data_IF_944643204750
#
_entry.id   IF_944643204750
#
_cell.length_a   1.000
_cell.length_b   1.000
_cell.length_c   1.000
_cell.angle_alpha   90.00
_cell.angle_beta   90.00
_cell.angle_gamma   90.00
#
_symmetry.space_group_name_H-M   'P 1'
#
loop_
_entity.id
_entity.type
_entity.pdbx_description
1 polymer ?
#
# COMPACT_ATOMS: atom_id res chain seq x y z
N UNK A 1 -29.06 -21.98 12.66
CA UNK A 1 -28.81 -21.62 11.50
C UNK A 1 -27.60 -20.25 11.49
N UNK A 2 -26.79 -21.30 10.61
CA UNK A 2 -25.07 -20.40 10.26
C UNK A 2 -24.94 -19.32 9.71
N UNK A 3 -24.58 -17.64 9.65
CA UNK A 3 -24.28 -17.07 8.18
C UNK A 3 -23.03 -16.99 8.38
N UNK A 4 -22.53 -17.78 7.78
CA UNK A 4 -21.06 -17.25 7.76
C UNK A 4 -20.40 -16.15 7.12
N UNK A 5 -19.47 -15.29 7.37
CA UNK A 5 -19.12 -14.17 6.63
C UNK A 5 -18.43 -14.68 5.62
N UNK A 6 -19.09 -13.28 4.60
CA UNK A 6 -18.25 -13.47 3.35
C UNK A 6 -16.72 -12.35 3.27
N UNK A 7 -15.82 -12.98 2.43
CA UNK A 7 -15.00 -12.55 2.55
C UNK A 7 -14.40 -12.14 1.09
N UNK A 8 -14.20 -10.92 0.87
CA UNK A 8 -13.70 -10.58 -0.05
C UNK A 8 -12.57 -9.16 0.25
N UNK A 9 -11.96 -9.02 -1.38
CA UNK A 9 -10.93 -7.49 -0.64
C UNK A 9 -11.44 -6.67 -1.02
N UNK A 10 -11.29 -5.52 0.22
CA UNK A 10 -12.01 -4.28 0.05
C UNK A 10 -11.76 -3.47 -1.00
N UNK A 11 -12.02 -2.74 -1.73
CA UNK A 11 -10.78 -1.57 -2.21
C UNK A 11 -10.04 -0.80 -1.98
N UNK A 12 -9.88 -0.84 -0.24
CA UNK A 12 -8.84 -0.45 0.48
C UNK A 12 -7.50 -1.68 0.31
N UNK A 13 -8.02 -2.61 0.29
CA UNK A 13 -7.03 -3.76 0.67
C UNK A 13 -6.57 -4.06 -1.23
N UNK A 14 -7.17 -3.95 -2.02
CA UNK A 14 -6.47 -3.69 -3.63
C UNK A 14 -6.12 -2.90 -3.92
N UNK A 15 -6.29 -1.32 -3.23
CA UNK A 15 -5.00 -0.39 -3.06
C UNK A 15 -4.02 -0.50 -3.11
N UNK A 16 -3.76 -1.09 -1.80
CA UNK A 16 -2.48 -1.48 -1.13
C UNK A 16 -1.51 -2.63 -1.70
N UNK A 17 -2.85 -3.59 -2.35
CA UNK A 17 -2.27 -4.80 -2.88
C UNK A 17 -1.17 -4.10 -4.07
N UNK A 18 -1.99 -3.49 -4.85
CA UNK A 18 -1.10 -2.87 -6.11
C UNK A 18 -0.47 -1.48 -5.82
N UNK A 19 -0.21 -1.14 -5.00
CA UNK A 19 0.96 -0.12 -4.64
C UNK A 19 1.76 -0.86 -3.80
N UNK A 20 1.83 -2.00 -3.49
CA UNK A 20 2.97 -3.36 -2.92
C UNK A 20 3.28 -3.42 -4.11
N UNK A 21 3.06 -3.51 -5.04
CA UNK A 21 3.44 -5.13 -6.28
C UNK A 21 4.15 -3.97 -7.30
N UNK A 22 3.72 -2.61 -7.28
CA UNK A 22 4.78 -1.36 -7.50
C UNK A 22 5.61 -0.72 -7.08
N UNK A 23 5.42 -1.27 -5.66
CA UNK A 23 6.83 -0.93 -4.59
C UNK A 23 7.78 -2.01 -5.16
N UNK A 24 7.28 -2.76 -4.65
CA UNK A 24 7.87 -4.60 -5.18
C UNK A 24 8.82 -4.91 -6.58
N UNK A 25 8.28 -4.16 -7.36
CA UNK A 25 8.70 -4.58 -8.78
C UNK A 25 9.63 -3.64 -8.87
N UNK A 26 9.43 -2.41 -8.07
CA UNK A 26 10.42 -1.22 -8.61
C UNK A 26 9.85 -0.33 -9.90
N UNK A 27 8.71 -0.44 -10.40
CA UNK A 27 7.87 0.52 -10.89
C UNK A 27 7.94 2.02 -10.13
N UNK A 28 7.70 2.10 -8.47
CA UNK A 28 7.66 3.03 -7.50
C UNK A 28 9.05 2.94 -6.61
N UNK A 29 10.59 3.20 -7.13
CA UNK A 29 11.80 3.00 -6.57
C UNK A 29 11.49 3.56 -4.97
N UNK A 30 12.78 3.08 -4.43
CA UNK A 30 12.76 4.13 -2.89
C UNK A 30 12.93 5.29 -2.81
N UNK A 31 12.29 6.03 -2.46
CA UNK A 31 12.30 7.40 -2.09
C UNK A 31 11.65 8.01 -3.15
N UNK A 32 10.82 7.66 -4.08
CA UNK A 32 10.08 8.08 -4.74
C UNK A 32 8.82 9.24 -4.20
N UNK A 33 8.50 9.68 -4.01
CA UNK A 33 7.15 10.65 -4.19
C UNK A 33 5.65 10.08 -4.59
N UNK A 34 5.22 9.90 -3.88
CA UNK A 34 4.02 9.69 -4.25
C UNK A 34 2.98 10.44 -5.08
N UNK A 35 1.79 10.39 -5.88
CA UNK A 35 1.67 11.80 -6.55
C UNK A 35 0.43 11.73 -5.30
N UNK A 36 -0.47 13.10 -5.59
CA UNK A 36 -1.43 13.63 -4.12
C UNK A 36 -2.38 12.55 -3.89
N UNK A 37 -2.87 12.55 -2.79
CA UNK A 37 -4.12 12.09 -2.59
C UNK A 37 -5.09 12.29 -3.76
N UNK A 38 -5.33 13.39 -4.48
CA UNK A 38 -6.16 13.60 -5.34
C UNK A 38 -6.00 12.95 -6.19
N UNK A 39 -4.80 12.99 -6.62
CA UNK A 39 -4.10 12.15 -8.15
C UNK A 39 -4.88 11.48 -8.02
N UNK A 40 -4.28 10.48 -6.65
CA UNK A 40 -4.56 9.08 -7.05
C UNK A 40 -5.62 8.64 -6.60
N UNK A 41 -7.12 9.68 -6.22
CA UNK A 41 -8.62 9.61 -6.81
C UNK A 41 -8.77 9.43 -7.98
N UNK A 42 -8.39 10.05 -8.84
CA UNK A 42 -8.59 10.48 -9.98
C UNK A 42 -8.42 9.16 -11.14
N UNK A 43 -6.73 9.15 -10.82
CA UNK A 43 -6.01 7.83 -11.62
C UNK A 43 -6.38 6.54 -10.94
N UNK A 44 -7.12 6.41 -10.16
CA UNK A 44 -7.29 5.14 -9.70
C UNK A 44 -8.93 4.91 -9.68
N UNK A 45 -9.61 5.86 -9.55
CA UNK A 45 -10.69 5.51 -9.24
C UNK A 45 -11.52 5.38 -8.11
N UNK A 46 -10.63 5.77 -7.42
CA UNK A 46 -11.49 5.60 -5.77
C UNK A 46 -11.29 6.43 -5.08
N UNK A 47 -12.19 6.30 -3.52
CA UNK A 47 -12.91 8.23 -2.93
C UNK A 47 -11.47 7.89 -1.87
N UNK A 48 -11.67 9.10 -1.33
CA UNK A 48 -9.97 9.85 -0.49
C UNK A 48 -10.07 9.19 0.37
N UNK A 49 -11.12 8.44 1.08
CA UNK A 49 -11.31 7.17 2.25
C UNK A 49 -10.42 6.19 1.93
N UNK A 50 -10.19 5.58 0.75
CA UNK A 50 -10.29 4.36 0.07
C UNK A 50 -8.19 4.85 0.23
N UNK A 51 -8.01 6.06 -0.60
CA UNK A 51 -6.24 6.58 -0.84
C UNK A 51 -6.07 6.55 0.60
N UNK A 52 -6.68 7.35 1.40
CA UNK A 52 -6.07 7.71 2.96
C UNK A 52 -5.71 6.07 3.62
N UNK A 53 -6.85 5.72 3.75
CA UNK A 53 -6.43 4.52 4.55
C UNK A 53 -5.58 3.62 3.89
N UNK A 54 -5.31 3.17 2.45
CA UNK A 54 -4.52 2.27 1.77
C UNK A 54 -3.19 2.83 1.97
N UNK A 55 -2.85 4.44 2.32
CA UNK A 55 -1.56 4.68 2.40
C UNK A 55 -1.30 4.79 4.17
N UNK A 56 -2.47 4.82 4.72
CA UNK A 56 -2.15 4.38 5.92
C UNK A 56 -1.36 3.36 6.69
N UNK A 57 -2.16 2.27 5.71
CA UNK A 57 -1.83 0.63 6.29
C UNK A 57 -0.31 0.74 5.48
N UNK A 58 -0.31 1.24 4.61
CA UNK A 58 1.14 0.58 3.52
C UNK A 58 2.62 1.64 4.66
N UNK A 59 2.03 2.74 5.16
CA UNK A 59 3.11 3.49 6.04
C UNK A 59 3.15 2.51 7.25
N UNK A 60 1.85 2.12 7.87
CA UNK A 60 2.33 1.05 9.10
C UNK A 60 3.24 -0.22 8.82
N UNK A 61 2.80 -1.04 7.07
CA UNK A 61 3.78 -1.87 6.74
C UNK A 61 5.07 -1.91 6.58
N UNK A 62 5.62 -0.76 6.55
CA UNK A 62 7.12 -0.19 6.42
C UNK A 62 7.25 -0.05 4.55
N UNK A 63 6.39 0.43 3.89
CA UNK A 63 6.58 0.20 2.16
C UNK A 63 6.71 1.89 2.03
N UNK A 64 5.71 2.53 3.17
CA UNK A 64 5.61 4.53 2.57
C UNK A 64 6.34 4.78 4.11
N UNK A 65 6.59 6.43 3.72
CA UNK A 65 6.52 7.43 4.55
C UNK A 65 5.73 8.16 4.90
N UNK A 66 4.56 9.16 5.08
CA UNK A 66 4.11 9.73 5.81
C UNK A 66 4.94 11.02 5.89
N UNK A 67 5.45 11.85 5.25
CA UNK A 67 5.80 13.49 5.81
C UNK A 67 4.93 14.81 5.59
N UNK A 68 4.47 15.12 6.74
CA UNK A 68 3.61 16.00 6.89
C UNK A 68 3.93 17.49 5.84
N UNK A 69 2.92 17.79 4.98
CA UNK A 69 3.05 18.73 4.36
C UNK A 69 3.87 18.77 3.06
N UNK A 70 4.36 17.53 2.78
CA UNK A 70 5.16 16.91 1.93
C UNK A 70 4.48 15.58 0.83
N UNK A 71 3.88 14.55 1.52
CA UNK A 71 3.31 13.86 1.13
C UNK A 71 3.85 12.57 1.48
N UNK A 72 3.58 11.42 0.85
CA UNK A 72 4.17 10.10 0.92
C UNK A 72 5.11 9.54 -0.09
N UNK A 73 5.97 8.87 0.08
CA UNK A 73 7.52 8.88 0.00
C UNK A 73 7.20 6.95 0.12
N UNK A 74 8.11 6.37 -1.15
CA UNK A 74 8.44 4.82 -0.79
C UNK A 74 9.74 4.88 0.29
N UNK A 75 9.25 4.25 1.00
CA UNK A 75 10.21 4.03 2.24
C UNK A 75 11.56 3.23 1.84
N UNK A 76 12.50 2.65 2.29
CA UNK A 76 13.28 2.01 2.14
C UNK A 76 12.99 0.98 3.25
N UNK A 77 12.24 0.08 2.92
CA UNK A 77 11.48 -1.50 3.51
C UNK A 77 12.13 -1.94 3.77
N UNK A 78 13.63 -2.60 3.13
CA UNK A 78 14.76 -3.11 3.69
C UNK A 78 15.41 -3.10 4.35
N UNK A 79 15.45 -1.74 4.76
CA UNK A 79 16.27 -0.95 6.15
C UNK A 79 14.96 -1.17 7.47
N UNK A 80 13.62 -0.14 6.82
CA UNK A 80 13.02 0.17 7.89
C UNK A 80 11.82 -0.78 8.18
N UNK A 81 11.65 -1.65 7.13
CA UNK A 81 10.43 -2.58 7.32
C UNK A 81 10.33 -3.18 8.56
N UNK A 82 9.18 -3.61 8.96
CA UNK A 82 8.97 -4.73 10.06
C UNK A 82 8.46 -6.18 9.86
N UNK A 83 7.63 -6.95 10.47
CA UNK A 83 7.21 -8.18 10.29
C UNK A 83 6.42 -7.87 9.07
N UNK A 84 5.29 -7.31 9.23
CA UNK A 84 4.72 -7.22 8.15
C UNK A 84 5.06 -6.90 6.75
N UNK A 85 6.04 -5.81 6.79
CA UNK A 85 7.09 -6.11 5.01
C UNK A 85 7.29 -7.30 5.10
N UNK A 86 8.16 -7.83 6.01
CA UNK A 86 8.69 -9.36 5.54
C UNK A 86 7.86 -10.45 4.71
N UNK A 87 6.62 -9.94 5.76
CA UNK A 87 5.32 -11.29 5.27
C UNK A 87 4.78 -10.53 4.25
N UNK A 88 4.73 -9.73 3.24
CA UNK A 88 3.94 -8.70 2.63
C UNK A 88 5.13 -9.51 1.21
N UNK A 89 6.24 -9.23 1.26
CA UNK A 89 7.21 -9.87 0.29
C UNK A 89 7.33 -11.10 0.13
N UNK A 90 6.93 -12.15 1.09
CA UNK A 90 7.02 -13.41 1.13
C UNK A 90 5.71 -13.78 0.34
N UNK A 91 4.34 -12.78 0.58
CA UNK A 91 3.53 -13.15 -0.52
C UNK A 91 3.61 -13.19 -1.56
N UNK A 92 4.31 -11.61 -2.07
CA UNK A 92 4.55 -11.28 -3.46
C UNK A 92 5.41 -12.36 -4.11
N UNK A 93 6.22 -12.40 -3.99
CA UNK A 93 7.37 -13.85 -4.45
C UNK A 93 6.92 -15.36 -4.42
N UNK A 94 5.98 -15.59 -3.01
CA UNK A 94 5.69 -17.12 -3.10
C UNK A 94 4.40 -17.47 -3.07
N UNK A 95 3.86 -16.34 -4.11
CA UNK A 95 2.37 -16.32 -4.27
C UNK A 95 2.17 -17.38 -5.32
N UNK A 96 2.79 -18.28 -5.82
CA UNK A 96 3.34 -19.01 -6.95
C UNK A 96 2.49 -20.55 -6.70
#
# INVERSE_FOLDING_TARGET
MNFEPLYAPSLKDLFVQKLQGMILSGELPMGEKLPSERELCQQMGVSRAVVNGGITELARQGFLEVRPRQGAFVADYRRDGNMETLMAIMDYNGGM
#
